data_IF_750672027957
#
_entry.id   IF_750672027957
#
_cell.length_a   1.000
_cell.length_b   1.000
_cell.length_c   1.000
_cell.angle_alpha   90.00
_cell.angle_beta   90.00
_cell.angle_gamma   90.00
#
_symmetry.space_group_name_H-M   'P 1'
#
loop_
_entity.id
_entity.type
_entity.pdbx_description
1 polymer ?
#
# COMPACT_ATOMS: atom_id res chain seq x y z
N UNK A 1 -16.84 16.47 7.66
CA UNK A 1 -17.48 16.02 6.50
C UNK A 1 -16.61 17.26 5.36
N UNK A 2 -16.46 16.85 4.03
CA UNK A 2 -16.14 17.62 2.82
C UNK A 2 -16.60 17.97 2.06
N UNK A 3 -16.61 19.17 2.12
CA UNK A 3 -17.82 19.48 0.78
C UNK A 3 -16.91 19.58 -0.94
N UNK A 4 -17.95 18.50 -1.20
CA UNK A 4 -17.10 17.83 -2.89
C UNK A 4 -18.09 19.21 -4.06
N UNK A 5 -18.68 20.30 -3.84
CA UNK A 5 -19.01 21.20 -4.53
C UNK A 5 -17.83 22.33 -5.12
N UNK A 6 -17.16 22.12 -3.95
CA UNK A 6 -15.58 23.25 -4.25
C UNK A 6 -14.36 22.47 -4.51
N UNK A 7 -14.26 21.62 -4.92
CA UNK A 7 -13.43 21.16 -5.89
C UNK A 7 -13.46 21.26 -7.28
N UNK A 8 -11.90 21.67 -7.83
CA UNK A 8 -11.03 22.03 -8.59
C UNK A 8 -11.57 20.93 -9.85
N UNK A 9 -12.18 21.50 -11.14
CA UNK A 9 -12.48 20.92 -12.17
C UNK A 9 -11.34 19.76 -12.70
N UNK A 10 -12.05 18.23 -13.12
CA UNK A 10 -10.78 17.18 -13.22
C UNK A 10 -10.28 16.82 -11.71
N UNK A 11 -11.04 17.18 -10.67
CA UNK A 11 -10.94 16.20 -9.41
C UNK A 11 -10.92 14.88 -10.06
N UNK A 12 -11.66 14.70 -10.36
CA UNK A 12 -12.41 12.88 -10.68
C UNK A 12 -12.32 12.11 -11.99
N UNK A 13 -11.65 11.37 -12.38
CA UNK A 13 -11.18 10.83 -13.49
C UNK A 13 -11.76 9.72 -13.50
N UNK A 14 -12.13 8.70 -14.88
CA UNK A 14 -12.91 7.48 -15.12
C UNK A 14 -12.30 6.85 -16.00
N UNK A 15 -11.40 5.50 -15.62
CA UNK A 15 -10.49 4.38 -16.10
C UNK A 15 -11.27 3.99 -17.42
N UNK A 16 -11.40 3.91 -18.73
CA UNK A 16 -12.24 3.20 -19.51
C UNK A 16 -12.10 1.73 -19.75
N UNK A 17 -11.22 1.06 -18.76
CA UNK A 17 -10.89 -0.65 -18.73
C UNK A 17 -10.88 -0.39 -17.36
N UNK A 18 -11.72 -2.11 -16.74
CA UNK A 18 -11.84 -2.40 -15.30
C UNK A 18 -10.58 -2.26 -15.11
N UNK A 19 -10.28 -1.31 -14.14
CA UNK A 19 -8.58 -1.64 -13.11
C UNK A 19 -8.62 -2.49 -12.90
N UNK A 20 -7.64 -3.40 -13.40
CA UNK A 20 -7.36 -4.66 -12.04
C UNK A 20 -6.02 -3.97 -11.15
N UNK A 21 -7.11 -3.54 -10.06
CA UNK A 21 -6.56 -2.79 -8.81
C UNK A 21 -5.79 -3.84 -8.36
N UNK A 22 -4.87 -4.77 -8.73
CA UNK A 22 -4.26 -5.72 -7.94
C UNK A 22 -3.64 -5.06 -7.29
N UNK A 23 -3.28 -5.11 -5.92
CA UNK A 23 -2.42 -5.25 -4.72
C UNK A 23 -0.88 -5.30 -5.43
N UNK A 24 -0.15 -4.54 -5.86
CA UNK A 24 1.24 -4.55 -6.10
C UNK A 24 1.74 -5.01 -4.83
N UNK A 25 1.67 -6.44 -4.48
CA UNK A 25 2.49 -6.82 -2.88
C UNK A 25 3.96 -6.91 -4.04
N UNK A 26 4.85 -6.59 -3.84
CA UNK A 26 6.09 -6.71 -4.37
C UNK A 26 6.32 -6.98 -2.92
N UNK A 27 7.11 -8.43 -2.77
CA UNK A 27 8.18 -9.09 -1.92
C UNK A 27 9.54 -8.80 -2.22
N UNK A 28 10.15 -8.32 -1.05
CA UNK A 28 11.82 -7.83 -1.12
C UNK A 28 12.04 -8.18 0.03
N UNK A 29 13.69 -8.34 0.43
CA UNK A 29 14.14 -8.44 1.46
C UNK A 29 14.27 -7.07 2.09
N UNK A 30 14.36 -7.13 3.20
CA UNK A 30 14.24 -6.28 4.48
C UNK A 30 15.06 -5.46 4.22
N UNK A 31 16.35 -5.76 3.91
CA UNK A 31 17.87 -5.07 3.66
C UNK A 31 17.93 -4.19 2.18
N UNK A 32 17.02 -4.80 1.16
CA UNK A 32 16.52 -4.32 -0.14
C UNK A 32 15.55 -2.79 0.05
N UNK A 33 15.08 -3.14 1.14
CA UNK A 33 13.87 -1.99 1.36
C UNK A 33 14.29 -0.63 2.51
N UNK A 34 15.23 -0.99 3.31
CA UNK A 34 16.22 -0.39 3.99
C UNK A 34 17.38 0.78 3.46
N UNK A 35 17.82 0.09 2.31
CA UNK A 35 18.61 1.26 1.51
C UNK A 35 17.70 1.95 0.62
N UNK A 36 16.40 1.37 0.44
CA UNK A 36 15.73 2.50 -0.58
C UNK A 36 15.26 3.60 0.36
N UNK A 37 15.52 3.67 1.25
CA UNK A 37 15.18 4.18 2.72
C UNK A 37 13.69 4.01 3.03
N UNK A 38 13.35 2.94 3.71
CA UNK A 38 12.24 2.66 3.62
C UNK A 38 11.76 2.59 4.99
N UNK A 39 10.50 2.95 5.70
CA UNK A 39 10.27 3.42 7.45
C UNK A 39 10.41 2.35 8.02
N UNK A 40 11.30 2.09 8.67
CA UNK A 40 11.77 1.11 9.17
C UNK A 40 11.03 1.20 10.44
N UNK A 41 10.79 2.53 11.17
CA UNK A 41 10.26 2.63 12.52
C UNK A 41 8.48 2.29 12.23
N UNK A 42 8.47 1.99 11.36
CA UNK A 42 6.98 1.34 11.06
C UNK A 42 6.76 0.11 11.01
N UNK A 43 7.60 -0.40 10.81
CA UNK A 43 8.09 -1.92 10.49
C UNK A 43 7.31 -2.76 12.08
N UNK A 44 6.34 -3.42 11.94
CA UNK A 44 5.68 -4.15 13.06
C UNK A 44 5.87 -5.73 13.14
N UNK A 45 7.07 -5.57 14.33
CA UNK A 45 7.62 -7.11 14.49
C UNK A 45 6.70 -8.14 14.78
N UNK A 46 6.24 -8.72 13.80
CA UNK A 46 5.78 -9.79 13.76
C UNK A 46 6.56 -11.08 14.34
N UNK A 47 6.58 -11.58 15.48
CA UNK A 47 6.73 -12.66 16.26
C UNK A 47 5.76 -13.78 15.48
N UNK A 48 6.57 -14.69 14.25
CA UNK A 48 5.96 -15.63 13.75
C UNK A 48 5.99 -16.92 14.74
N UNK A 49 4.50 -17.14 15.03
CA UNK A 49 4.06 -18.19 15.80
C UNK A 49 4.56 -19.52 14.94
N UNK A 50 4.85 -20.35 15.71
CA UNK A 50 5.82 -21.67 14.97
C UNK A 50 4.72 -22.85 14.30
N UNK A 51 3.51 -22.29 14.98
CA UNK A 51 2.50 -23.57 14.76
C UNK A 51 1.33 -22.64 13.80
N UNK A 52 1.27 -21.72 13.13
CA UNK A 52 0.39 -20.71 12.59
C UNK A 52 -0.78 -21.64 11.37
N UNK A 53 0.23 -22.65 11.18
CA UNK A 53 -0.31 -23.48 10.36
C UNK A 53 -0.67 -25.25 10.59
N UNK A 54 -1.00 -25.47 11.98
CA UNK A 54 -0.93 -26.97 12.50
C UNK A 54 -2.57 -26.62 12.80
#
# INVERSE_FOLDING_TARGET
MVDVTKMPENSFGSVPTPAIVAPIEFTMKLDDYQNLGGHMNNLKNWKISPNRWK
#
